data_IF_797311515813
#
_entry.id   IF_797311515813
#
_cell.length_a   1.000
_cell.length_b   1.000
_cell.length_c   1.000
_cell.angle_alpha   90.00
_cell.angle_beta   90.00
_cell.angle_gamma   90.00
#
_symmetry.space_group_name_H-M   'P 1'
#
loop_
_entity.id
_entity.type
_entity.pdbx_description
1 polymer ?
#
# COMPACT_ATOMS: atom_id res chain seq x y z
N UNK A 1 -6.54 2.86 9.59
CA UNK A 1 -6.84 4.10 8.58
C UNK A 1 -6.04 3.86 7.06
N UNK A 2 -6.75 4.72 5.90
CA UNK A 2 -6.34 4.18 5.01
C UNK A 2 -4.73 5.64 4.78
N UNK A 3 -4.05 5.57 4.80
CA UNK A 3 -2.63 6.59 4.83
C UNK A 3 -3.10 7.49 3.35
N UNK A 4 -3.51 8.79 3.75
CA UNK A 4 -3.13 9.82 2.69
C UNK A 4 -2.23 10.52 2.48
N UNK A 5 -1.45 10.14 1.27
CA UNK A 5 0.02 10.88 1.64
C UNK A 5 0.13 12.18 0.62
N UNK A 6 0.81 13.05 1.21
CA UNK A 6 0.97 14.27 0.67
C UNK A 6 1.18 14.24 -0.53
N UNK A 7 0.87 15.58 -1.08
CA UNK A 7 1.33 15.76 -2.74
C UNK A 7 2.82 15.46 -2.92
N UNK A 8 3.33 16.02 -2.06
CA UNK A 8 5.12 15.81 -1.86
C UNK A 8 5.29 14.45 -2.29
N UNK A 9 5.26 13.97 -1.67
CA UNK A 9 5.32 12.44 -1.07
C UNK A 9 5.03 11.73 -2.65
N UNK A 10 4.05 11.91 -3.34
CA UNK A 10 3.57 11.55 -4.20
C UNK A 10 4.34 11.78 -5.66
N UNK A 11 4.87 13.40 -5.54
CA UNK A 11 5.89 13.95 -6.72
C UNK A 11 6.87 13.18 -6.59
N UNK A 12 7.63 12.77 -5.19
CA UNK A 12 8.82 12.18 -5.17
C UNK A 12 9.15 10.91 -5.37
N UNK A 13 8.08 10.21 -5.23
CA UNK A 13 7.76 9.10 -5.93
C UNK A 13 7.56 8.47 -7.51
N UNK A 14 6.84 9.70 -8.26
CA UNK A 14 6.74 9.45 -9.24
C UNK A 14 8.23 10.17 -9.99
N UNK A 15 9.02 11.19 -9.71
CA UNK A 15 10.02 11.51 -9.41
C UNK A 15 11.19 10.39 -9.64
N UNK A 16 11.13 9.96 -8.57
CA UNK A 16 12.41 8.86 -8.48
C UNK A 16 11.44 7.32 -9.44
N UNK A 17 10.44 7.17 -9.89
CA UNK A 17 9.94 6.37 -10.60
C UNK A 17 10.55 6.53 -12.08
N UNK A 18 10.38 7.94 -12.50
CA UNK A 18 10.82 8.80 -13.68
C UNK A 18 12.21 8.62 -14.26
N UNK A 19 12.86 8.83 -12.71
CA UNK A 19 14.27 8.78 -13.38
C UNK A 19 15.03 7.43 -13.63
N UNK A 20 14.20 6.72 -13.15
CA UNK A 20 14.99 5.14 -13.34
C UNK A 20 15.56 4.55 -12.19
N UNK A 21 14.90 5.54 -10.81
CA UNK A 21 15.43 4.84 -9.86
C UNK A 21 14.59 3.96 -9.17
N UNK A 22 14.31 3.31 -8.19
CA UNK A 22 13.91 2.54 -6.66
C UNK A 22 13.09 3.46 -5.89
N UNK A 23 11.73 3.48 -6.31
CA UNK A 23 10.99 4.48 -5.27
C UNK A 23 10.87 3.58 -3.85
N UNK A 24 10.97 2.11 -4.15
CA UNK A 24 10.72 1.64 -3.06
C UNK A 24 11.12 2.00 -1.17
N UNK A 25 11.81 2.74 -1.40
CA UNK A 25 12.88 3.30 -0.32
C UNK A 25 12.38 4.17 0.50
N UNK A 26 11.38 5.32 -0.54
CA UNK A 26 10.72 6.36 0.06
C UNK A 26 8.77 5.22 1.02
N UNK A 27 8.75 4.62 0.16
CA UNK A 27 7.49 3.62 0.41
C UNK A 27 8.00 3.26 1.64
N UNK A 28 8.77 2.48 1.94
CA UNK A 28 9.00 2.12 3.51
C UNK A 28 9.47 2.99 4.20
N UNK A 29 10.18 3.57 4.12
CA UNK A 29 10.25 5.26 5.01
C UNK A 29 9.41 5.36 5.59
N UNK A 30 8.00 6.04 4.51
CA UNK A 30 6.56 6.17 4.77
C UNK A 30 5.78 4.85 5.66
N UNK A 31 5.93 3.94 5.75
CA UNK A 31 5.56 2.50 5.80
C UNK A 31 6.33 2.73 7.55
N UNK A 32 7.21 2.53 7.85
CA UNK A 32 8.17 2.98 8.94
C UNK A 32 7.56 4.03 10.05
N UNK A 33 7.61 4.96 9.66
CA UNK A 33 7.16 6.10 10.14
C UNK A 33 5.48 6.08 10.14
N UNK A 34 5.00 5.78 9.49
CA UNK A 34 3.19 5.54 10.10
C UNK A 34 3.22 4.04 10.89
N UNK A 35 3.99 3.32 10.88
CA UNK A 35 3.98 2.05 11.92
C UNK A 35 4.55 2.52 13.28
N UNK A 36 5.98 3.42 13.43
CA UNK A 36 6.34 4.02 14.82
C UNK A 36 5.50 4.79 15.02
N UNK A 37 4.57 5.94 14.48
CA UNK A 37 3.75 6.82 15.43
C UNK A 37 2.21 5.74 15.59
N UNK A 38 1.86 4.70 14.99
CA UNK A 38 0.54 3.96 15.60
C UNK A 38 1.60 3.01 16.93
N UNK A 39 3.01 2.40 16.83
CA UNK A 39 3.53 1.69 18.58
C UNK A 39 3.44 3.60 19.33
N UNK A 40 3.77 4.58 19.32
CA UNK A 40 3.58 5.52 20.20
C UNK A 40 2.10 5.50 20.63
N UNK A 41 1.18 5.73 19.80
CA UNK A 41 -0.45 5.45 20.34
C UNK A 41 -0.04 4.60 21.29
N UNK A 42 -0.27 3.47 20.56
CA UNK A 42 -0.83 2.20 21.25
C UNK A 42 -0.13 2.24 22.95
N UNK A 43 1.32 2.88 22.74
CA UNK A 43 1.59 2.61 24.03
C UNK A 43 0.99 3.65 25.09
N UNK A 44 0.73 5.12 24.42
CA UNK A 44 -0.08 5.72 25.67
C UNK A 44 -1.39 5.26 25.65
N UNK A 45 -1.83 4.12 25.02
CA UNK A 45 -3.05 3.93 25.48
C UNK A 45 -3.15 2.99 26.65
N UNK A 46 -1.97 1.85 26.57
CA UNK A 46 -1.43 1.48 27.54
C UNK A 46 -1.07 1.99 28.86
N UNK A 47 -0.42 3.16 28.46
CA UNK A 47 -0.29 3.76 29.79
C UNK A 47 -1.20 4.40 30.19
N UNK A 48 -2.11 4.70 29.82
CA UNK A 48 -3.95 5.24 30.16
C UNK A 48 -4.18 4.20 30.53
N UNK A 49 -4.66 3.11 30.73
CA UNK A 49 -5.59 2.02 31.01
C UNK A 49 -5.09 1.72 32.11
N UNK A 50 -3.66 1.36 32.16
CA UNK A 50 -2.85 0.81 33.44
C UNK A 50 -3.31 2.09 34.76
N UNK A 51 -2.79 3.22 34.11
CA UNK A 51 -3.21 4.16 35.18
C UNK A 51 -4.75 4.48 35.53
N UNK A 52 -5.40 4.35 35.19
CA UNK A 52 -6.97 4.70 35.39
C UNK A 52 -7.47 3.24 36.19
N UNK A 53 -7.26 2.24 36.16
CA UNK A 53 -7.74 1.07 37.01
C UNK A 53 -7.17 1.19 38.23
N UNK A 54 -7.62 1.66 39.17
CA UNK A 54 -7.20 1.36 41.01
C UNK A 54 -7.30 0.24 41.33
N UNK A 55 -7.37 -1.43 40.35
CA UNK A 55 -7.18 -2.60 40.41
C UNK A 55 -6.92 -2.87 38.89
N UNK A 56 -5.68 -3.06 39.06
CA UNK A 56 -5.20 -3.99 37.90
C UNK A 56 -5.42 -5.69 37.90
N UNK A 57 -6.74 -6.03 37.20
CA UNK A 57 -6.84 -7.16 37.09
C UNK A 57 -6.27 -7.68 36.59
N UNK A 58 -6.65 -9.28 36.70
CA UNK A 58 -5.42 -10.03 35.76
C UNK A 58 -5.80 -10.38 34.36
N UNK A 59 -6.67 -9.32 33.73
CA UNK A 59 -6.97 -9.57 32.30
C UNK A 59 -7.39 -7.77 31.52
N UNK A 60 -6.83 -6.59 32.25
CA UNK A 60 -7.08 -5.44 32.06
C UNK A 60 -6.86 -5.36 30.15
N UNK A 61 -5.99 -6.29 29.82
CA UNK A 61 -5.88 -6.11 28.40
C UNK A 61 -6.89 -6.65 27.52
N UNK A 62 -7.46 -7.44 27.52
CA UNK A 62 -9.16 -7.91 27.49
C UNK A 62 -9.89 -6.84 27.52
N UNK A 63 -10.08 -6.18 28.65
CA UNK A 63 -11.32 -5.38 28.91
C UNK A 63 -10.85 -3.94 28.06
N UNK A 64 -9.52 -3.59 27.97
CA UNK A 64 -9.53 -2.26 27.49
C UNK A 64 -9.31 -2.65 25.49
N UNK A 65 -8.25 -3.83 24.99
CA UNK A 65 -7.92 -3.63 23.73
C UNK A 65 -8.97 -4.87 23.10
N UNK A 66 -9.70 -5.77 24.09
CA UNK A 66 -10.43 -6.31 23.07
C UNK A 66 -12.05 -6.05 23.59
N UNK A 67 -12.45 -5.53 23.66
CA UNK A 67 -13.75 -3.85 23.80
C UNK A 67 -14.65 -4.33 22.59
N UNK A 68 -15.86 -4.47 22.47
CA UNK A 68 -16.85 -4.70 21.33
C UNK A 68 -17.39 -3.36 21.12
N UNK A 69 -16.71 -2.57 21.47
CA UNK A 69 -17.36 -1.39 21.07
C UNK A 69 -15.97 -1.08 19.73
N UNK A 70 -14.55 -1.30 19.65
CA UNK A 70 -13.91 -1.50 18.51
C UNK A 70 -14.17 -1.27 17.57
N UNK A 71 -13.52 -1.16 16.35
CA UNK A 71 -13.30 -1.50 14.86
C UNK A 71 -13.03 -3.31 15.19
N UNK A 72 -14.11 -3.61 14.02
CA UNK A 72 -13.92 -5.39 13.73
C UNK A 72 -11.78 -5.72 13.87
N UNK A 73 -11.83 -4.60 12.80
CA UNK A 73 -9.65 -4.76 12.57
C UNK A 73 -9.08 -4.64 13.83
N UNK A 74 -9.50 -3.21 14.39
CA UNK A 74 -8.81 -3.70 15.33
C UNK A 74 -8.88 -4.40 16.26
N UNK A 75 -9.89 -4.98 16.85
CA UNK A 75 -10.08 -5.91 17.56
C UNK A 75 -9.48 -7.44 17.31
N UNK A 76 -9.37 -7.35 16.23
CA UNK A 76 -8.45 -8.93 15.66
C UNK A 76 -7.23 -9.02 15.87
N UNK A 77 -6.86 -7.25 15.22
CA UNK A 77 -5.22 -6.88 15.34
C UNK A 77 -4.31 -7.34 17.14
N UNK A 78 -5.29 -6.34 17.77
CA UNK A 78 -5.38 -6.66 19.52
C UNK A 78 -5.29 -8.00 19.71
N UNK A 79 -5.96 -8.89 19.54
CA UNK A 79 -6.36 -10.13 19.76
C UNK A 79 -5.23 -11.08 19.15
N UNK A 80 -4.23 -10.49 18.13
CA UNK A 80 -2.99 -11.27 17.77
C UNK A 80 -3.20 -11.91 16.50
N UNK A 81 -4.69 -11.60 15.92
CA UNK A 81 -4.39 -11.68 14.54
C UNK A 81 -4.87 -10.95 12.99
N UNK A 82 -4.41 -11.54 12.45
CA UNK A 82 -4.80 -10.68 11.04
C UNK A 82 -6.12 -10.75 10.13
N UNK A 83 -6.65 -9.76 9.65
CA UNK A 83 -8.31 -10.02 9.43
C UNK A 83 -7.76 -10.99 8.43
N UNK A 84 -7.13 -11.14 6.84
CA UNK A 84 -6.95 -12.31 6.13
C UNK A 84 -6.91 -13.25 6.45
N UNK A 85 -6.26 -13.69 7.41
CA UNK A 85 -6.10 -15.11 8.19
C UNK A 85 -7.62 -15.53 8.93
N UNK A 86 -8.67 -14.79 9.23
CA UNK A 86 -9.63 -15.02 9.60
C UNK A 86 -10.31 -15.26 8.53
N UNK A 87 -10.68 -14.10 7.25
CA UNK A 87 -11.51 -14.57 5.95
C UNK A 87 -10.85 -14.87 5.07
N UNK A 88 -9.77 -16.18 4.85
CA UNK A 88 -9.45 -16.90 4.75
C UNK A 88 -10.05 -18.63 5.62
N UNK A 89 -10.20 -18.61 6.69
CA UNK A 89 -10.28 -19.49 7.54
C UNK A 89 -11.78 -20.07 7.39
N UNK A 90 -12.67 -19.08 7.26
CA UNK A 90 -13.92 -18.81 7.84
C UNK A 90 -14.80 -18.21 6.55
N UNK A 91 -14.12 -17.99 5.37
CA UNK A 91 -14.22 -17.40 3.91
C UNK A 91 -15.74 -16.15 4.31
N UNK A 92 -15.36 -15.09 5.56
CA UNK A 92 -16.31 -14.53 6.20
C UNK A 92 -15.33 -13.23 7.06
N UNK A 93 -15.95 -12.48 6.78
CA UNK A 93 -15.56 -11.00 7.76
C UNK A 93 -16.65 -10.63 8.58
N UNK A 94 -17.50 -11.12 9.01
CA UNK A 94 -19.41 -11.31 9.88
C UNK A 94 -18.27 -10.28 11.03
N UNK A 95 -18.78 -9.40 11.70
CA UNK A 95 -18.30 -8.95 13.09
C UNK A 95 -18.17 -10.27 14.38
N UNK A 96 -19.34 -10.75 14.66
CA UNK A 96 -19.01 -11.45 15.47
C UNK A 96 -18.38 -13.30 14.82
N UNK A 97 -17.97 -13.52 13.62
CA UNK A 97 -16.49 -14.76 13.36
C UNK A 97 -15.16 -13.71 14.07
N UNK A 98 -15.45 -12.43 13.43
CA UNK A 98 -14.23 -11.64 14.10
C UNK A 98 -13.43 -11.98 15.30
N UNK A 99 -14.95 -11.26 16.18
CA UNK A 99 -14.87 -11.50 17.47
C UNK A 99 -14.56 -12.79 18.27
N UNK A 100 -15.16 -13.66 17.90
CA UNK A 100 -14.84 -15.08 18.31
C UNK A 100 -13.72 -15.64 18.15
N UNK A 101 -13.35 -15.64 16.79
CA UNK A 101 -12.15 -15.92 16.55
C UNK A 101 -10.75 -15.22 17.09
N UNK A 102 -11.01 -13.71 17.41
CA UNK A 102 -10.22 -12.84 18.12
C UNK A 102 -9.84 -13.27 19.33
N UNK A 103 -10.99 -13.91 20.32
CA UNK A 103 -10.89 -13.70 21.40
C UNK A 103 -10.52 -15.71 22.13
N UNK A 104 -10.89 -16.15 20.86
CA UNK A 104 -10.83 -17.43 21.22
C UNK A 104 -8.93 -17.53 20.40
N UNK A 105 -8.50 -16.89 19.93
CA UNK A 105 -7.02 -17.18 19.57
C UNK A 105 -6.23 -16.30 20.68
N UNK A 106 -6.55 -15.03 21.46
CA UNK A 106 -6.63 -14.80 22.62
C UNK A 106 -6.24 -15.59 24.00
N UNK A 107 -6.93 -16.20 24.20
CA UNK A 107 -7.41 -17.21 25.26
C UNK A 107 -6.48 -18.47 24.64
N UNK A 108 -6.28 -18.88 23.87
CA UNK A 108 -4.82 -19.81 23.32
C UNK A 108 -3.80 -19.47 23.49
N UNK A 109 -3.09 -17.82 23.19
CA UNK A 109 -1.95 -17.84 23.39
C UNK A 109 -1.57 -17.43 24.29
N UNK A 110 -2.48 -16.83 25.18
CA UNK A 110 -2.03 -16.42 26.93
C UNK A 110 -1.68 -17.90 27.13
N UNK A 111 -2.40 -19.37 27.36
CA UNK A 111 -2.23 -20.35 27.94
C UNK A 111 -0.92 -20.72 26.96
N UNK A 112 -0.37 -20.95 26.16
CA UNK A 112 0.91 -20.83 25.17
C UNK A 112 1.59 -20.39 25.88
N UNK A 113 1.76 -18.61 26.23
CA UNK A 113 2.58 -18.13 27.17
C UNK A 113 2.72 -18.98 28.70
N UNK A 114 1.56 -18.91 28.89
CA UNK A 114 1.82 -19.56 30.38
C UNK A 114 2.34 -20.92 30.30
N UNK A 115 2.10 -21.48 29.41
CA UNK A 115 2.36 -23.43 29.40
C UNK A 115 4.29 -23.20 29.01
N UNK A 116 4.64 -22.38 28.18
CA UNK A 116 6.07 -21.89 27.97
C UNK A 116 7.01 -21.35 28.66
N UNK A 117 6.59 -20.80 29.97
CA UNK A 117 7.05 -19.42 30.89
C UNK A 117 8.14 -20.68 31.51
N UNK A 118 9.47 -20.53 31.18
CA UNK A 118 10.52 -20.82 32.32
C UNK A 118 10.94 -19.84 33.14
N UNK A 119 11.32 -20.43 34.22
CA UNK A 119 12.21 -19.32 34.86
C UNK A 119 13.53 -18.66 34.73
N UNK A 120 14.20 -19.69 33.50
CA UNK A 120 15.27 -18.81 32.94
C UNK A 120 14.97 -17.99 31.85
N UNK A 121 14.24 -17.59 31.74
CA UNK A 121 13.91 -16.22 31.02
C UNK A 121 12.82 -15.16 31.26
N UNK A 122 12.93 -14.54 31.42
CA UNK A 122 12.00 -13.19 31.90
C UNK A 122 11.64 -11.93 30.99
N UNK A 123 10.91 -11.23 30.21
CA UNK A 123 10.66 -10.12 29.57
C UNK A 123 9.96 -8.85 30.08
N UNK A 124 10.20 -7.99 30.50
CA UNK A 124 9.36 -6.99 31.06
C UNK A 124 9.45 -5.59 30.33
N UNK A 125 8.38 -5.19 29.76
CA UNK A 125 8.26 -3.90 29.29
C UNK A 125 7.72 -2.87 30.35
N UNK A 126 8.79 -1.95 30.30
CA UNK A 126 9.02 -0.78 31.07
C UNK A 126 8.50 0.69 29.89
N UNK A 127 7.20 1.12 30.16
CA UNK A 127 6.63 2.37 29.17
C UNK A 127 6.26 3.32 30.36
N UNK A 128 7.43 4.64 29.85
CA UNK A 128 7.35 5.62 30.71
C UNK A 128 6.86 6.81 29.61
N UNK A 129 5.62 7.50 30.04
CA UNK A 129 5.23 8.59 28.99
C UNK A 129 5.16 9.68 30.50
N UNK A 130 5.56 11.04 30.00
CA UNK A 130 5.23 11.84 30.89
C UNK A 130 6.12 11.49 32.17
N UNK A 131 5.66 12.00 32.95
CA UNK A 131 6.37 11.29 34.54
C UNK A 131 5.84 10.19 35.30
N UNK A 132 5.11 9.40 34.49
CA UNK A 132 4.57 8.10 34.88
C UNK A 132 5.18 6.72 34.23
N UNK A 133 5.89 5.96 34.94
CA UNK A 133 5.70 4.90 34.08
C UNK A 133 5.08 3.21 34.53
N UNK A 134 4.77 2.61 33.71
CA UNK A 134 3.73 1.63 33.89
C UNK A 134 4.80 0.03 33.62
N UNK A 135 4.98 -0.76 34.53
CA UNK A 135 5.42 -2.12 33.67
C UNK A 135 4.55 -2.99 32.89
N UNK A 136 5.00 -3.71 32.20
CA UNK A 136 4.39 -4.74 32.12
C UNK A 136 4.95 -6.17 32.47
N UNK A 137 4.38 -7.24 32.91
CA UNK A 137 4.99 -8.63 32.55
C UNK A 137 5.09 -9.11 32.25
N UNK A 138 5.58 -10.31 31.77
CA UNK A 138 6.02 -11.55 31.08
C UNK A 138 4.79 -11.51 30.02
N UNK A 139 3.64 -11.89 30.46
CA UNK A 139 2.90 -12.45 29.59
C UNK A 139 2.03 -10.91 28.88
N UNK A 140 2.06 -9.95 29.61
CA UNK A 140 1.33 -8.63 29.19
C UNK A 140 2.05 -8.28 28.18
N UNK A 141 3.80 -8.46 28.20
CA UNK A 141 4.88 -7.93 27.43
C UNK A 141 4.47 -8.90 25.98
N UNK A 142 4.55 -9.91 26.19
CA UNK A 142 4.37 -11.08 25.19
C UNK A 142 2.90 -10.76 24.46
N UNK A 143 1.76 -10.82 25.04
CA UNK A 143 0.45 -10.25 24.32
C UNK A 143 0.93 -9.22 23.62
N UNK A 144 1.62 -8.14 24.11
CA UNK A 144 1.48 -6.93 23.53
C UNK A 144 2.91 -7.13 22.09
N UNK A 145 3.62 -7.15 22.33
CA UNK A 145 4.55 -7.72 21.22
C UNK A 145 3.75 -8.62 20.36
N UNK A 146 2.60 -9.62 20.62
CA UNK A 146 2.50 -10.07 19.07
C UNK A 146 0.77 -8.73 18.14
N UNK A 147 0.50 -8.92 19.34
CA UNK A 147 -0.18 -7.50 18.56
C UNK A 147 0.50 -6.57 17.85
N UNK A 148 1.54 -5.85 18.07
CA UNK A 148 2.59 -5.02 17.56
C UNK A 148 2.63 -5.55 16.36
N UNK A 149 3.49 -7.07 16.65
CA UNK A 149 3.90 -7.83 15.23
C UNK A 149 2.49 -8.20 14.16
N UNK A 150 1.67 -8.50 14.66
CA UNK A 150 0.34 -8.38 13.97
C UNK A 150 0.22 -7.29 12.79
N UNK A 151 -0.12 -6.40 13.71
CA UNK A 151 -0.27 -4.92 13.51
C UNK A 151 0.72 -4.42 12.31
N UNK A 152 2.33 -4.99 12.46
CA UNK A 152 3.03 -4.75 11.56
C UNK A 152 3.11 -5.13 10.24
N UNK A 153 2.47 -6.74 9.71
CA UNK A 153 1.98 -7.49 8.91
C UNK A 153 0.50 -6.76 8.37
N UNK A 154 -0.24 -6.45 9.08
CA UNK A 154 -1.01 -5.41 8.55
C UNK A 154 -0.66 -4.27 7.81
N UNK A 155 -0.31 -3.48 8.27
CA UNK A 155 0.25 -2.60 7.60
C UNK A 155 0.93 -2.34 6.31
N UNK A 156 2.01 -3.30 6.35
CA UNK A 156 2.68 -3.77 5.01
C UNK A 156 1.98 -4.12 4.10
N UNK A 157 0.60 -5.39 4.13
CA UNK A 157 -0.36 -5.75 3.63
C UNK A 157 -1.25 -4.71 2.53
N UNK A 158 -1.42 -3.71 3.47
CA UNK A 158 -2.45 -2.93 3.21
C UNK A 158 -1.63 -1.87 2.77
N UNK A 159 -0.34 -1.35 2.73
CA UNK A 159 0.37 0.05 2.45
C UNK A 159 0.78 0.50 0.98
N UNK A 160 1.66 -0.77 0.21
CA UNK A 160 1.79 -0.97 -0.80
C UNK A 160 0.51 -0.78 -2.13
N UNK A 161 -0.94 -1.55 -1.43
CA UNK A 161 -1.61 -1.34 -1.97
C UNK A 161 -2.22 0.47 -2.25
N UNK A 162 -2.15 1.04 -0.91
CA UNK A 162 -2.60 2.40 -0.92
C UNK A 162 -1.91 3.12 -1.76
N UNK A 163 -0.36 3.03 -1.54
CA UNK A 163 0.21 3.89 -2.43
C UNK A 163 0.05 3.91 -3.53
N UNK A 164 0.26 2.32 -4.00
CA UNK A 164 -0.07 2.32 -6.07
C UNK A 164 -1.35 3.28 -5.80
N UNK A 165 -2.46 3.07 -5.24
CA UNK A 165 -3.73 3.89 -5.73
C UNK A 165 -3.16 5.14 -6.02
N UNK A 166 -2.46 5.85 -4.83
CA UNK A 166 -2.51 7.19 -5.04
C UNK A 166 -1.42 7.81 -6.08
N UNK A 167 -0.85 7.01 -6.35
CA UNK A 167 0.34 7.40 -7.48
C UNK A 167 0.09 7.33 -9.01
N UNK A 168 -0.48 6.04 -8.92
CA UNK A 168 -0.61 4.90 -10.32
C UNK A 168 -1.38 6.16 -11.12
N UNK A 169 -2.33 7.32 -10.62
CA UNK A 169 -3.23 7.41 -11.55
C UNK A 169 -2.40 8.97 -11.88
N UNK A 170 -1.77 10.67 -11.22
CA UNK A 170 -0.97 11.07 -11.28
C UNK A 170 0.20 10.93 -11.61
N UNK A 171 1.01 9.41 -12.08
CA UNK A 171 1.97 8.95 -12.86
C UNK A 171 1.66 8.82 -14.17
N UNK A 172 0.52 8.47 -14.69
CA UNK A 172 0.09 8.52 -15.88
C UNK A 172 -0.03 9.79 -16.41
N UNK A 173 -1.30 10.76 -15.70
CA UNK A 173 -1.24 12.15 -16.34
C UNK A 173 0.27 12.99 -16.42
N UNK A 174 1.06 12.53 -15.47
CA UNK A 174 2.58 12.87 -15.86
C UNK A 174 3.31 12.57 -16.99
N UNK A 175 3.09 11.19 -17.49
CA UNK A 175 3.70 10.62 -18.59
C UNK A 175 2.99 11.61 -19.71
N UNK A 176 1.88 11.96 -19.65
CA UNK A 176 1.07 12.43 -20.62
C UNK A 176 1.87 13.50 -20.89
N UNK A 177 1.77 14.60 -19.62
CA UNK A 177 2.06 16.42 -19.34
C UNK A 177 3.66 15.98 -20.02
N UNK A 178 4.28 14.91 -19.85
CA UNK A 178 5.94 14.87 -19.91
C UNK A 178 6.11 15.39 -21.46
N UNK A 179 4.74 14.60 -22.35
CA UNK A 179 5.13 14.52 -23.84
C UNK A 179 4.06 15.36 -24.37
N UNK A 180 3.45 16.73 -23.82
CA UNK A 180 2.79 17.62 -23.75
C UNK A 180 1.42 17.27 -24.62
N UNK A 181 0.82 16.14 -24.41
CA UNK A 181 -0.38 15.22 -24.93
C UNK A 181 -1.17 16.16 -24.09
N UNK A 182 -2.22 16.62 -25.09
CA UNK A 182 -3.59 17.47 -24.99
C UNK A 182 -4.44 16.63 -24.14
N UNK A 183 -4.53 17.62 -22.82
CA UNK A 183 -5.65 16.79 -22.27
C UNK A 183 -6.92 16.18 -22.38
N UNK A 184 -7.49 16.13 -23.86
CA UNK A 184 -8.49 15.39 -24.58
C UNK A 184 -8.46 14.27 -25.17
N UNK A 185 -6.82 13.93 -25.30
CA UNK A 185 -6.43 12.75 -25.37
C UNK A 185 -6.08 11.80 -24.38
N UNK A 186 -6.49 12.20 -22.94
CA UNK A 186 -6.72 10.88 -21.88
C UNK A 186 -7.62 11.50 -20.78
N UNK A 187 -8.21 10.70 -20.24
CA UNK A 187 -8.89 10.71 -18.74
C UNK A 187 -8.82 9.45 -17.67
N UNK A 188 -8.83 9.58 -16.71
CA UNK A 188 -9.57 8.43 -15.96
C UNK A 188 -10.96 7.89 -16.39
N UNK A 189 -10.68 6.89 -15.88
CA UNK A 189 -11.93 6.29 -15.99
C UNK A 189 -12.92 6.29 -15.42
N UNK A 190 -14.23 6.65 -16.18
CA UNK A 190 -15.59 7.18 -15.25
C UNK A 190 -15.94 6.30 -14.68
N UNK A 191 -16.72 5.30 -13.68
CA UNK A 191 -17.30 4.67 -13.04
C UNK A 191 -18.05 4.47 -13.62
N UNK A 192 -18.92 4.77 -14.56
CA UNK A 192 -20.54 4.73 -15.35
C UNK A 192 -20.20 3.76 -16.33
N UNK A 193 -18.75 3.54 -16.98
CA UNK A 193 -18.69 2.53 -17.93
C UNK A 193 -19.22 1.45 -16.83
N UNK A 194 -20.19 0.78 -17.94
CA UNK A 194 -21.00 -0.44 -17.44
C UNK A 194 -20.19 -1.78 -17.31
N UNK A 195 -18.48 -1.85 -17.49
CA UNK A 195 -17.70 -2.52 -17.28
C UNK A 195 -17.72 -3.46 -16.36
N UNK A 196 -18.07 -4.23 -15.45
CA UNK A 196 -17.88 -5.42 -14.49
C UNK A 196 -16.36 -4.82 -13.49
N UNK A 197 -15.28 -4.02 -14.16
CA UNK A 197 -14.08 -3.88 -13.54
C UNK A 197 -13.84 -2.60 -14.26
N UNK A 198 -13.09 -1.61 -13.05
CA UNK A 198 -12.49 -0.51 -13.06
C UNK A 198 -11.04 -0.64 -13.43
N UNK A 199 -10.76 0.23 -15.07
CA UNK A 199 -9.98 0.28 -15.58
C UNK A 199 -9.43 1.44 -14.98
N UNK A 200 -7.48 2.34 -14.47
CA UNK A 200 -7.62 2.99 -14.04
C UNK A 200 -7.34 4.34 -15.18
N UNK A 201 -7.32 4.12 -16.51
CA UNK A 201 -6.94 4.90 -17.28
C UNK A 201 -7.66 4.96 -18.57
N UNK A 202 -7.78 6.18 -19.23
CA UNK A 202 -7.83 5.89 -20.79
C UNK A 202 -6.88 6.88 -21.59
N UNK A 203 -6.74 6.02 -22.75
CA UNK A 203 -5.54 7.10 -23.59
C UNK A 203 -7.28 7.08 -24.67
N UNK A 204 -7.28 8.38 -25.40
CA UNK A 204 -8.21 8.30 -26.56
C UNK A 204 -7.13 8.88 -27.79
N UNK A 205 -7.38 8.52 -28.68
CA UNK A 205 -6.81 8.70 -30.05
C UNK A 205 -7.47 9.63 -30.86
N UNK A 206 -7.11 10.34 -31.98
CA UNK A 206 -7.83 11.32 -32.48
C UNK A 206 -9.20 10.45 -33.16
N UNK A 207 -9.44 9.53 -33.61
CA UNK A 207 -10.13 8.70 -34.31
C UNK A 207 -11.13 8.56 -33.69
N UNK A 208 -11.12 8.61 -32.45
CA UNK A 208 -11.61 8.73 -31.23
C UNK A 208 -11.54 7.17 -30.45
N UNK A 209 -11.00 5.80 -30.90
CA UNK A 209 -10.60 4.97 -30.50
C UNK A 209 -9.73 4.84 -28.60
N UNK A 210 -10.70 4.40 -28.09
CA UNK A 210 -10.14 4.44 -26.42
C UNK A 210 -9.42 2.93 -26.06
N UNK A 211 -7.65 3.41 -25.64
CA UNK A 211 -7.06 2.46 -25.23
C UNK A 211 -7.40 2.41 -23.67
N UNK A 212 -7.53 1.28 -22.78
CA UNK A 212 -7.56 1.04 -21.94
C UNK A 212 -6.00 0.85 -21.20
N UNK A 213 -5.35 1.85 -20.05
CA UNK A 213 -4.40 2.23 -19.52
C UNK A 213 -4.19 1.28 -17.81
N UNK A 214 -3.18 0.59 -18.19
CA UNK A 214 -3.25 0.65 -16.73
C UNK A 214 -1.58 0.62 -15.97
N UNK A 215 -1.64 1.61 -14.84
CA UNK A 215 -0.37 1.44 -13.98
C UNK A 215 -0.21 0.87 -12.88
N UNK A 216 0.98 0.70 -12.79
CA UNK A 216 1.32 -0.38 -11.19
C UNK A 216 2.80 -0.25 -11.25
N UNK A 217 2.57 0.27 -9.58
CA UNK A 217 4.20 0.42 -8.98
C UNK A 217 4.46 -0.89 -7.86
N UNK A 218 5.04 -1.91 -9.02
CA UNK A 218 5.42 -3.17 -8.80
C UNK A 218 6.69 -3.99 -8.12
N UNK A 219 6.33 -5.01 -7.47
CA UNK A 219 7.70 -5.48 -7.14
C UNK A 219 8.83 -6.24 -8.38
N UNK A 220 9.73 -6.72 -8.30
CA UNK A 220 10.17 -7.72 -9.25
C UNK A 220 9.42 -8.95 -8.93
N UNK A 221 9.36 -9.75 -9.70
CA UNK A 221 8.51 -11.04 -9.68
C UNK A 221 7.49 -11.41 -9.04
N UNK A 222 6.10 -10.64 -9.32
CA UNK A 222 4.97 -10.28 -9.22
C UNK A 222 4.29 -11.07 -10.67
N UNK A 223 3.86 -12.68 -10.96
CA UNK A 223 3.84 -13.15 -11.50
C UNK A 223 2.47 -13.00 -11.86
N UNK A 224 1.97 -13.06 -10.61
CA UNK A 224 0.14 -12.62 -10.80
C UNK A 224 -0.49 -11.34 -11.36
N UNK A 225 0.74 -10.47 -11.48
CA UNK A 225 0.30 -9.58 -12.25
C UNK A 225 0.44 -9.43 -13.59
N UNK A 226 1.08 -10.70 -14.46
CA UNK A 226 0.38 -11.11 -15.55
C UNK A 226 -0.57 -11.63 -15.96
N UNK A 227 -1.11 -12.08 -14.89
CA UNK A 227 -2.34 -13.15 -15.22
C UNK A 227 -4.16 -11.77 -14.92
N UNK A 228 -3.29 -10.97 -14.80
CA UNK A 228 -4.12 -9.88 -14.60
C UNK A 228 -4.24 -8.89 -15.96
N UNK A 229 -3.20 -9.26 -16.50
CA UNK A 229 -3.52 -8.22 -17.88
C UNK A 229 -4.11 -9.06 -19.35
N UNK A 230 -3.80 -10.56 -19.04
CA UNK A 230 -4.87 -11.60 -19.92
C UNK A 230 -6.36 -11.42 -19.53
N UNK A 231 -6.90 -10.55 -18.20
CA UNK A 231 -7.99 -10.94 -18.16
C UNK A 231 -8.65 -10.22 -17.99
N UNK A 232 -7.91 -8.66 -18.23
CA UNK A 232 -8.30 -7.17 -18.03
C UNK A 232 -8.44 -6.46 -19.48
N UNK A 233 -7.78 -6.93 -20.77
CA UNK A 233 -8.40 -6.36 -22.05
C UNK A 233 -7.61 -4.62 -22.16
N UNK A 234 -6.46 -5.24 -21.54
CA UNK A 234 -5.32 -3.97 -21.13
C UNK A 234 -4.83 -3.47 -22.82
N UNK A 235 -4.64 -2.63 -23.26
CA UNK A 235 -3.87 -2.07 -24.53
C UNK A 235 -2.58 -1.56 -24.16
N UNK A 236 -2.51 -0.69 -22.81
CA UNK A 236 -1.36 -0.09 -22.40
C UNK A 236 -1.16 -0.17 -20.86
N UNK A 237 0.19 -0.93 -20.81
CA UNK A 237 0.61 -1.26 -19.89
C UNK A 237 2.03 -0.45 -18.71
N UNK A 238 1.92 0.62 -18.12
CA UNK A 238 2.83 0.97 -17.43
C UNK A 238 3.13 0.40 -16.30
N UNK A 239 4.67 0.15 -15.93
CA UNK A 239 5.33 -0.32 -14.76
C UNK A 239 6.35 0.25 -14.13
N UNK A 240 6.48 0.00 -12.99
CA UNK A 240 7.81 0.56 -12.24
C UNK A 240 8.57 -0.71 -12.55
N UNK A 241 8.68 -1.78 -12.75
CA UNK A 241 9.47 -2.95 -13.07
C UNK A 241 9.05 -4.23 -14.10
N UNK A 242 9.24 -4.65 -14.84
CA UNK A 242 8.78 -5.77 -15.58
C UNK A 242 10.03 -7.01 -15.31
N UNK A 243 9.24 -8.22 -15.46
CA UNK A 243 9.93 -9.58 -15.47
C UNK A 243 9.82 -9.53 -17.38
N UNK A 244 10.97 -10.72 -17.69
CA UNK A 244 11.27 -11.28 -18.50
C UNK A 244 9.71 -12.09 -19.23
N UNK A 245 9.51 -12.90 -18.26
CA UNK A 245 8.38 -13.30 -18.80
C UNK A 245 6.65 -12.19 -19.07
N UNK A 246 7.37 -11.21 -18.01
CA UNK A 246 6.13 -9.77 -18.35
C UNK A 246 5.99 -9.35 -19.64
N UNK A 247 7.52 -9.21 -19.98
CA UNK A 247 7.54 -8.32 -21.60
C UNK A 247 7.08 -9.37 -22.81
N UNK A 248 7.49 -10.75 -22.65
CA UNK A 248 7.23 -11.60 -22.98
C UNK A 248 5.70 -11.36 -23.58
N UNK A 249 5.07 -12.01 -22.43
CA UNK A 249 3.67 -11.88 -21.97
C UNK A 249 3.01 -10.85 -22.98
N UNK A 250 3.31 -9.30 -22.42
CA UNK A 250 2.36 -8.21 -22.93
C UNK A 250 3.17 -8.00 -24.70
N UNK A 251 4.24 -8.57 -25.34
CA UNK A 251 4.51 -8.90 -26.57
C UNK A 251 3.70 -9.49 -27.82
N UNK A 252 3.23 -10.86 -26.70
CA UNK A 252 2.57 -12.04 -27.36
C UNK A 252 0.66 -11.25 -27.36
N UNK A 253 0.44 -10.48 -26.81
CA UNK A 253 -0.54 -9.78 -26.24
C UNK A 253 -0.92 -8.76 -27.24
N UNK A 254 -0.16 -8.01 -27.48
CA UNK A 254 0.12 -6.87 -28.34
C UNK A 254 0.09 -5.69 -27.77
N UNK A 255 0.07 -5.89 -26.22
CA UNK A 255 0.04 -4.67 -25.39
C UNK A 255 1.38 -3.74 -25.11
N UNK A 256 1.02 -2.52 -25.59
CA UNK A 256 2.15 -1.51 -25.54
C UNK A 256 2.38 -1.30 -24.09
N UNK A 257 3.55 -1.39 -23.67
CA UNK A 257 4.39 -1.68 -22.47
C UNK A 257 5.41 -0.38 -22.12
N UNK A 258 5.36 0.19 -20.92
CA UNK A 258 6.70 0.83 -20.48
C UNK A 258 7.17 0.51 -19.54
N UNK A 259 8.29 0.44 -19.17
CA UNK A 259 9.22 0.00 -17.74
C UNK A 259 10.18 1.30 -17.33
N UNK A 260 9.63 1.60 -16.38
CA UNK A 260 10.10 3.17 -15.39
C UNK A 260 11.17 2.73 -15.00
N UNK A 261 11.32 1.75 -14.34
CA UNK A 261 13.31 1.35 -13.38
C UNK A 261 13.94 1.20 -14.63
N UNK A 262 14.40 1.32 -15.12
CA UNK A 262 15.32 1.29 -16.17
C UNK A 262 16.03 3.01 -16.44
N UNK A 263 16.74 3.17 -17.26
CA UNK A 263 17.49 4.29 -17.71
C UNK A 263 17.01 4.80 -18.45
N UNK A 264 16.34 6.36 -18.46
CA UNK A 264 15.45 6.66 -19.30
C UNK A 264 14.33 5.88 -19.83
N UNK A 265 13.79 4.97 -19.21
CA UNK A 265 12.35 4.15 -19.37
C UNK A 265 10.78 4.53 -19.81
N UNK A 266 11.18 5.60 -19.45
CA UNK A 266 10.05 6.57 -19.67
C UNK A 266 9.87 6.84 -20.87
N UNK A 267 11.12 7.28 -21.46
CA UNK A 267 11.15 7.38 -23.16
C UNK A 267 10.68 6.29 -24.50
N UNK A 268 10.28 5.23 -23.30
CA UNK A 268 9.44 3.53 -24.14
C UNK A 268 7.61 4.59 -24.84
N UNK A 269 7.30 5.24 -23.70
CA UNK A 269 5.94 5.62 -23.90
C UNK A 269 5.67 6.70 -25.25
N UNK A 270 6.44 7.01 -25.55
CA UNK A 270 6.90 7.80 -27.11
C UNK A 270 6.32 6.81 -28.41
N UNK A 271 6.80 5.33 -28.05
CA UNK A 271 6.14 4.45 -28.86
C UNK A 271 4.66 4.26 -28.83
N UNK A 272 3.89 4.15 -27.07
CA UNK A 272 2.94 3.94 -27.22
C UNK A 272 2.02 4.66 -28.06
N UNK A 273 2.24 6.09 -27.28
CA UNK A 273 1.84 7.40 -28.59
C UNK A 273 1.59 7.13 -30.03
N UNK A 274 2.62 6.51 -30.64
CA UNK A 274 3.00 7.10 -31.74
C UNK A 274 2.00 5.54 -32.27
N UNK A 275 2.38 4.73 -31.63
CA UNK A 275 1.53 3.46 -32.23
C UNK A 275 -0.07 3.61 -32.24
N UNK A 276 -0.92 4.30 -31.11
CA UNK A 276 -2.20 5.25 -31.01
C UNK A 276 -2.27 6.46 -31.77
N UNK A 277 -1.37 6.66 -32.38
CA UNK A 277 -1.54 7.59 -33.48
C UNK A 277 -2.21 8.91 -32.34
N UNK A 278 -1.82 9.76 -31.09
CA UNK A 278 -2.00 10.39 -30.28
C UNK A 278 -0.63 11.46 -30.37
N UNK A 279 -0.96 12.69 -30.96
CA UNK A 279 -0.32 14.06 -30.70
C UNK A 279 0.55 13.74 -29.69
N UNK A 280 2.24 14.28 -29.83
CA UNK A 280 2.65 14.48 -28.49
C UNK A 280 3.83 15.57 -29.16
N UNK A 281 4.99 16.02 -28.23
CA UNK A 281 6.05 16.53 -28.76
C UNK A 281 7.15 15.37 -28.22
N UNK A 282 8.19 15.44 -29.14
CA UNK A 282 8.63 14.26 -29.44
C UNK A 282 10.13 14.63 -28.13
N UNK A 283 11.05 13.86 -27.46
CA UNK A 283 11.22 13.92 -26.56
C UNK A 283 13.28 13.80 -27.37
N UNK A 284 14.07 14.69 -27.59
CA UNK A 284 15.16 14.50 -28.04
C UNK A 284 16.20 14.49 -27.00
N UNK A 285 17.77 13.81 -27.29
CA UNK A 285 18.43 13.07 -26.64
C UNK A 285 19.03 14.36 -25.19
N UNK A 286 18.68 15.87 -26.19
CA UNK A 286 19.41 16.94 -25.83
C UNK A 286 18.27 17.60 -24.85
N UNK A 287 17.50 17.41 -24.96
CA UNK A 287 16.31 18.15 -23.87
C UNK A 287 16.85 17.41 -22.49
N UNK A 288 16.95 18.92 -21.51
CA UNK A 288 16.24 18.44 -19.92
C UNK A 288 15.24 18.10 -19.98
N UNK A 289 14.86 16.54 -19.64
CA UNK A 289 13.93 15.86 -19.25
C UNK A 289 14.08 15.88 -17.71
N UNK A 290 14.73 15.74 -17.23
CA UNK A 290 14.42 16.38 -15.48
C UNK A 290 13.25 17.93 -15.21
N UNK A 291 13.66 19.01 -16.35
CA UNK A 291 13.29 19.80 -15.88
C UNK A 291 11.13 19.52 -16.86
N UNK A 292 11.29 18.66 -17.45
CA UNK A 292 9.90 18.59 -18.76
C UNK A 292 9.24 18.26 -17.31
N UNK A 293 9.64 17.01 -16.56
CA UNK A 293 9.27 16.22 -15.61
C UNK A 293 8.98 17.46 -14.58
N UNK A 294 9.67 17.86 -13.92
CA UNK A 294 9.18 18.20 -12.49
C UNK A 294 8.65 19.22 -13.05
N UNK A 295 8.10 19.81 -14.14
CA UNK A 295 7.22 20.96 -14.77
C UNK A 295 5.99 20.22 -14.73
N UNK A 296 5.93 18.68 -15.65
CA UNK A 296 4.87 18.23 -15.46
C UNK A 296 4.17 17.86 -13.84
N UNK A 297 4.50 17.00 -13.17
CA UNK A 297 4.77 17.20 -11.85
C UNK A 297 3.83 18.04 -11.27
N UNK A 298 4.41 19.25 -11.04
CA UNK A 298 3.58 19.97 -10.60
C UNK A 298 2.17 21.12 -11.07
N UNK A 299 2.43 20.58 -12.56
CA UNK A 299 0.90 20.60 -13.22
C UNK A 299 -0.11 20.01 -12.77
N UNK A 300 0.29 18.31 -12.27
CA UNK A 300 -0.65 17.48 -12.14
C UNK A 300 -0.93 17.40 -10.96
N UNK A 301 0.08 17.93 -9.94
CA UNK A 301 -0.30 17.86 -8.12
C UNK A 301 -0.32 19.55 -7.93
N UNK A 302 -0.88 20.38 -8.56
CA UNK A 302 -0.61 21.63 -7.97
C UNK A 302 0.32 22.08 -7.35
N UNK A 303 1.55 21.88 -7.37
CA UNK A 303 2.57 22.12 -7.02
C UNK A 303 3.17 23.34 -7.09
#
# INVERSE_FOLDING_TARGET
MPVTLRREVVADIIRVALSGDDHRDIVIDLLDGAFVSYVIEFFEKIVYAKVRKRTITRDWYRDHFLDQRLDKSQFAWNGGLNMKTIKNKHKSERRQIVIDEALGHYDKFLKLVDSLSDDRLNIDLSITFRDVTVHLDMNESLVVINALAVRRAAFRGGFWSTVGKQVEGPLMETLCRVYDVDKKYFTKALAEDNSLREVDYHLLSPDGSKAKCEVKLMGVGNPESADAIHARDTDVFVASTLSETNRIQLDEAGVFWTELQVSKGFLRFQDTLANLGIPYAELDNGSDHANRIERAIRQVLLL
#
